data_IF_599618764298
#
_entry.id   IF_599618764298
#
_cell.length_a   1.000
_cell.length_b   1.000
_cell.length_c   1.000
_cell.angle_alpha   90.00
_cell.angle_beta   90.00
_cell.angle_gamma   90.00
#
_symmetry.space_group_name_H-M   'P 1'
#
loop_
_entity.id
_entity.type
_entity.pdbx_description
1 polymer ?
#
# COMPACT_ATOMS: atom_id res chain seq x y z
N UNK A 1 1.22 11.32 -4.80
CA UNK A 1 1.45 10.69 -2.80
C UNK A 1 0.32 9.94 -2.04
N UNK A 2 0.68 9.31 -1.49
CA UNK A 2 -0.64 8.70 -0.77
C UNK A 2 -0.89 9.49 0.57
N UNK A 3 -2.17 9.94 0.72
CA UNK A 3 -2.12 10.72 1.90
C UNK A 3 -2.84 10.12 2.77
N UNK A 4 -3.22 8.80 3.10
CA UNK A 4 -3.74 7.79 3.91
C UNK A 4 -2.87 7.13 4.55
N UNK A 5 -1.51 6.99 3.52
CA UNK A 5 -0.20 6.33 4.43
C UNK A 5 0.53 7.31 5.06
N UNK A 6 0.48 8.92 4.68
CA UNK A 6 1.41 10.01 5.03
C UNK A 6 0.89 10.17 6.51
N UNK A 7 -0.34 9.99 6.59
CA UNK A 7 -1.32 10.24 7.90
C UNK A 7 -1.08 9.05 8.99
N UNK A 8 -1.65 8.27 8.32
CA UNK A 8 -1.01 7.05 8.98
C UNK A 8 0.40 6.97 9.86
N UNK A 9 1.33 7.56 9.26
CA UNK A 9 3.14 6.94 9.48
C UNK A 9 3.00 8.62 10.70
N UNK A 10 2.10 9.56 10.74
CA UNK A 10 2.19 10.70 11.41
C UNK A 10 1.14 10.51 12.91
N UNK A 11 0.55 9.67 12.57
CA UNK A 11 -0.77 8.75 13.38
C UNK A 11 -0.59 7.51 13.50
N UNK A 12 0.10 6.88 14.15
CA UNK A 12 0.26 5.48 13.69
C UNK A 12 -1.32 5.05 14.87
N UNK A 13 -1.54 5.54 15.42
CA UNK A 13 -2.99 4.70 16.36
C UNK A 13 -3.97 5.00 15.11
N UNK A 14 -4.23 6.20 14.55
CA UNK A 14 -5.28 6.10 14.00
C UNK A 14 -5.99 5.08 13.05
N UNK A 15 -7.10 5.23 12.71
CA UNK A 15 -7.75 4.46 12.10
C UNK A 15 -8.39 4.96 10.67
N UNK A 16 -8.09 4.61 9.32
CA UNK A 16 -8.27 5.06 8.22
C UNK A 16 -9.56 4.14 8.11
N UNK A 17 -10.55 5.09 8.09
CA UNK A 17 -12.10 5.02 7.49
C UNK A 17 -12.48 5.38 8.68
N UNK A 18 -12.33 5.32 10.25
CA UNK A 18 -12.88 5.72 11.17
C UNK A 18 -12.66 7.21 11.81
N UNK A 19 -11.19 7.23 11.94
CA UNK A 19 -11.00 8.67 12.44
C UNK A 19 -10.59 9.06 11.92
N UNK A 20 -10.28 9.12 10.20
CA UNK A 20 -9.92 9.83 9.42
C UNK A 20 -10.59 9.02 7.94
N UNK A 21 -11.15 10.04 7.06
CA UNK A 21 -11.22 8.98 5.67
C UNK A 21 -10.64 10.00 4.23
N UNK A 22 -10.23 9.32 3.70
CA UNK A 22 -9.25 9.75 2.67
C UNK A 22 -9.95 9.22 1.51
N UNK A 23 -10.58 10.78 0.36
CA UNK A 23 -11.30 10.17 -0.40
C UNK A 23 -10.55 10.47 -1.85
N UNK A 24 -10.52 10.24 -3.13
CA UNK A 24 -10.13 10.21 -4.24
C UNK A 24 -11.40 10.28 -5.14
N UNK A 25 -11.54 10.94 -5.97
CA UNK A 25 -12.72 11.22 -6.86
C UNK A 25 -12.18 10.59 -8.04
N UNK A 26 -11.17 10.75 -8.10
CA UNK A 26 -10.78 10.18 -9.67
C UNK A 26 -10.66 11.21 -10.66
N UNK A 27 -10.63 12.57 -10.33
CA UNK A 27 -11.23 13.55 -11.06
C UNK A 27 -9.23 14.17 -11.48
N UNK A 28 -8.47 13.37 -11.33
CA UNK A 28 -7.27 13.95 -11.25
C UNK A 28 -6.59 15.41 -10.02
N UNK A 29 -7.59 15.93 -9.48
CA UNK A 29 -6.96 16.31 -8.28
C UNK A 29 -6.52 15.54 -7.29
N UNK A 30 -6.19 14.16 -6.97
CA UNK A 30 -6.14 13.52 -6.15
C UNK A 30 -6.61 13.32 -4.83
N UNK A 31 -5.71 12.56 -4.09
CA UNK A 31 -6.70 12.17 -2.70
C UNK A 31 -6.14 13.47 -1.90
N UNK A 32 -7.92 13.46 -1.21
CA UNK A 32 -8.34 14.51 -0.15
C UNK A 32 -8.75 14.00 1.62
N UNK A 33 -8.83 14.32 2.11
CA UNK A 33 -9.17 14.18 3.30
C UNK A 33 -10.91 15.01 3.45
N UNK A 34 -11.36 14.37 3.42
CA UNK A 34 -13.35 14.23 3.48
C UNK A 34 -13.64 14.49 4.88
N UNK A 35 -12.44 13.30 5.74
CA UNK A 35 -13.14 13.71 7.13
C UNK A 35 -12.36 13.69 8.45
N UNK A 36 -12.12 14.39 9.16
CA UNK A 36 -11.20 14.47 10.23
C UNK A 36 -11.84 14.21 11.64
N UNK A 37 -11.58 13.25 12.18
CA UNK A 37 -12.14 12.78 13.60
C UNK A 37 -10.43 12.76 14.62
N UNK A 38 -9.37 12.84 14.35
CA UNK A 38 -8.44 12.82 15.45
C UNK A 38 -8.51 13.85 15.93
N UNK A 39 -8.32 13.98 17.37
CA UNK A 39 -8.21 14.84 18.38
C UNK A 39 -6.99 16.13 18.13
N UNK A 40 -5.96 15.58 16.88
CA UNK A 40 -4.64 16.41 16.78
C UNK A 40 -5.02 17.47 15.35
N UNK A 41 -4.62 18.20 15.39
CA UNK A 41 -4.64 19.34 14.20
C UNK A 41 -4.29 18.18 12.76
N UNK A 42 -5.00 19.04 12.08
CA UNK A 42 -5.00 18.17 10.76
C UNK A 42 -3.25 18.86 10.20
N UNK A 43 -2.64 17.27 9.88
CA UNK A 43 -1.25 18.48 9.59
C UNK A 43 -1.24 18.53 7.98
N UNK A 44 -0.39 19.82 7.68
CA UNK A 44 -0.14 20.31 6.65
C UNK A 44 0.07 19.59 5.12
N UNK A 45 0.23 19.72 4.25
CA UNK A 45 0.62 19.24 3.16
C UNK A 45 2.21 19.08 3.02
N UNK A 46 3.01 19.95 3.90
CA UNK A 46 4.22 19.84 3.74
C UNK A 46 4.53 18.65 5.01
N UNK A 47 3.89 18.36 6.32
CA UNK A 47 4.14 17.52 7.08
C UNK A 47 3.72 16.06 6.41
N UNK A 48 2.50 15.86 5.49
CA UNK A 48 2.13 14.90 5.05
C UNK A 48 3.57 14.59 3.76
N UNK A 49 3.62 15.78 2.74
CA UNK A 49 4.69 14.84 2.33
C UNK A 49 6.79 14.71 3.04
N UNK A 50 6.53 15.19 3.91
CA UNK A 50 7.82 14.73 4.79
C UNK A 50 7.58 13.46 5.40
N UNK A 51 6.24 12.95 5.96
CA UNK A 51 5.65 11.75 6.30
C UNK A 51 6.14 10.74 4.90
N UNK A 52 5.53 10.82 4.07
CA UNK A 52 5.67 10.23 2.62
C UNK A 52 6.84 10.14 2.52
N UNK A 53 8.00 10.96 2.49
CA UNK A 53 9.57 10.63 1.62
C UNK A 53 9.83 9.99 3.02
N UNK A 54 9.68 10.02 4.21
CA UNK A 54 10.07 9.38 5.65
C UNK A 54 9.86 7.95 5.33
N UNK A 55 8.21 7.72 5.20
CA UNK A 55 7.53 6.64 4.41
C UNK A 55 7.95 5.76 3.37
N UNK A 56 8.96 6.83 2.58
CA UNK A 56 9.44 5.72 1.09
C UNK A 56 11.15 5.09 1.68
N UNK A 57 11.57 6.05 2.32
CA UNK A 57 12.95 5.91 2.85
C UNK A 57 13.13 4.65 4.06
N UNK A 58 11.98 4.74 4.91
CA UNK A 58 11.97 3.59 6.01
C UNK A 58 10.40 3.52 6.05
N UNK A 59 10.04 2.78 5.55
CA UNK A 59 8.55 2.74 5.48
C UNK A 59 8.56 1.25 7.21
N UNK A 60 7.82 2.07 7.73
CA UNK A 60 7.00 1.37 9.30
C UNK A 60 6.54 0.12 8.81
N UNK A 61 7.55 -0.74 8.86
CA UNK A 61 6.79 -1.71 8.63
C UNK A 61 6.47 -2.69 9.57
N UNK A 62 5.24 -1.21 10.66
CA UNK A 62 3.49 -2.18 11.05
C UNK A 62 3.62 -3.68 10.31
N UNK A 63 4.26 -5.08 10.86
CA UNK A 63 3.68 -5.72 11.02
C UNK A 63 2.19 -5.88 11.30
N UNK A 64 1.12 -5.13 10.77
CA UNK A 64 -0.23 -5.65 11.17
C UNK A 64 -0.34 -6.69 11.02
N UNK A 65 -0.73 -7.67 11.49
CA UNK A 65 -1.29 -9.10 11.16
C UNK A 65 -1.92 -8.63 9.69
N UNK A 66 -1.53 -8.78 8.41
CA UNK A 66 -2.21 -8.63 7.54
C UNK A 66 -3.58 -9.11 7.35
N UNK A 67 -5.00 -8.33 6.87
CA UNK A 67 -6.08 -9.23 7.57
C UNK A 67 -6.24 -10.89 6.38
N UNK A 68 -6.43 -11.63 6.76
CA UNK A 68 -6.46 -13.18 6.03
C UNK A 68 -6.57 -12.70 4.39
N UNK A 69 -7.43 -11.84 4.34
CA UNK A 69 -7.33 -11.55 2.85
C UNK A 69 -5.91 -11.06 2.44
N UNK A 70 -5.62 -10.12 2.43
CA UNK A 70 -4.36 -9.19 2.30
C UNK A 70 -3.00 -10.65 2.27
N UNK A 71 -2.51 -11.71 3.53
CA UNK A 71 -2.05 -12.52 3.27
C UNK A 71 -2.42 -13.49 2.45
N UNK A 72 -3.60 -13.85 2.02
CA UNK A 72 -3.61 -14.94 1.09
C UNK A 72 -3.82 -14.19 -0.74
N UNK A 73 -3.76 -12.76 -0.59
CA UNK A 73 -3.76 -12.36 -2.05
C UNK A 73 -2.10 -12.10 -2.31
N UNK A 74 -1.06 -11.96 -1.19
CA UNK A 74 0.65 -12.07 -1.21
C UNK A 74 0.92 -13.52 -1.31
N UNK A 75 0.15 -14.11 -0.86
CA UNK A 75 0.64 -15.93 -0.79
C UNK A 75 0.10 -16.08 -2.84
N UNK A 76 -1.38 -15.67 -2.77
CA UNK A 76 -1.52 -15.99 -4.41
C UNK A 76 -0.44 -15.83 -5.60
N UNK A 77 -0.11 -14.19 -4.86
CA UNK A 77 1.26 -13.49 -5.88
C UNK A 77 2.07 -14.05 -5.95
N UNK A 78 2.71 -14.96 -4.79
CA UNK A 78 3.72 -15.61 -5.03
C UNK A 78 3.67 -16.71 -5.55
N UNK A 79 2.62 -17.54 -5.93
CA UNK A 79 2.01 -18.93 -5.93
C UNK A 79 1.92 -18.85 -7.58
N UNK A 80 1.41 -18.06 -8.34
CA UNK A 80 1.22 -17.44 -9.21
C UNK A 80 2.53 -16.89 -10.22
N UNK A 81 3.23 -16.23 -9.37
CA UNK A 81 5.13 -16.20 -9.81
C UNK A 81 5.70 -17.38 -9.90
N UNK A 82 5.74 -18.34 -8.86
CA UNK A 82 6.20 -19.51 -8.92
C UNK A 82 5.88 -20.69 -10.33
N UNK A 83 4.38 -20.65 -10.29
CA UNK A 83 4.09 -21.44 -11.54
C UNK A 83 4.13 -20.60 -13.15
N UNK A 84 4.46 -19.51 -13.20
CA UNK A 84 4.67 -18.88 -14.24
C UNK A 84 6.79 -19.04 -14.34
N UNK A 85 6.81 -19.76 -13.63
CA UNK A 85 8.91 -19.66 -13.47
C UNK A 85 8.58 -20.74 -14.36
N UNK A 86 7.80 -21.96 -13.60
CA UNK A 86 7.50 -22.98 -14.07
C UNK A 86 7.30 -23.74 -15.58
N UNK A 87 6.03 -22.77 -15.81
CA UNK A 87 5.55 -22.96 -17.41
C UNK A 87 6.78 -22.02 -17.98
N UNK A 88 7.79 -21.27 -17.92
CA UNK A 88 8.66 -20.67 -18.86
C UNK A 88 9.91 -21.62 -18.64
N UNK A 89 10.55 -21.93 -17.76
CA UNK A 89 11.34 -23.70 -17.66
C UNK A 89 10.78 -24.62 -18.49
N UNK A 90 9.75 -24.97 -18.60
CA UNK A 90 8.67 -25.99 -19.01
C UNK A 90 8.75 -25.91 -20.72
N UNK A 91 8.33 -24.60 -21.16
CA UNK A 91 8.52 -23.70 -22.26
C UNK A 91 9.76 -23.88 -23.04
N UNK A 92 10.49 -23.36 -22.17
CA UNK A 92 12.09 -23.54 -22.46
C UNK A 92 12.84 -24.76 -22.82
N UNK A 93 12.14 -25.92 -22.51
CA UNK A 93 12.57 -27.30 -22.39
C UNK A 93 12.32 -27.95 -24.03
N UNK A 94 11.60 -26.94 -24.94
CA UNK A 94 11.03 -27.90 -26.01
C UNK A 94 11.70 -26.94 -27.36
N UNK A 95 12.79 -26.82 -27.41
CA UNK A 95 13.83 -26.43 -28.38
C UNK A 95 15.03 -27.30 -28.34
N UNK A 96 14.96 -28.07 -28.10
CA UNK A 96 15.77 -29.26 -29.14
C UNK A 96 14.98 -30.37 -29.86
N UNK A 97 15.23 -30.08 -31.14
CA UNK A 97 14.99 -30.63 -31.94
C UNK A 97 15.48 -29.91 -33.54
N UNK A 98 15.98 -31.04 -34.30
CA UNK A 98 16.56 -31.30 -35.46
C UNK A 98 18.37 -30.54 -35.40
#
# INVERSE_FOLDING_TARGET
MNLALAVKYLYPDAIIGEDFVIRDDGDGRGQYIETWKISGPQPSDQELQEAWKNYLENPIIDVPQLPDTSQQLLKLGQEISFLKLEILALKGGASNGS
#
